data_IF_384461942149
#
_entry.id   IF_384461942149
#
_cell.length_a   1.000
_cell.length_b   1.000
_cell.length_c   1.000
_cell.angle_alpha   90.00
_cell.angle_beta   90.00
_cell.angle_gamma   90.00
#
_symmetry.space_group_name_H-M   'P 1'
#
loop_
_entity.id
_entity.type
_entity.pdbx_description
1 polymer ?
#
# COMPACT_ATOMS: atom_id res chain seq x y z
N UNK A 1 -10.53 4.89 -9.63
CA UNK A 1 -10.03 5.77 -9.72
C UNK A 1 -8.88 5.05 -10.29
N UNK A 2 -7.99 5.45 -11.18
CA UNK A 2 -7.03 5.32 -12.09
C UNK A 2 -6.46 4.69 -10.98
N UNK A 3 -5.57 6.04 -10.34
CA UNK A 3 -4.28 5.86 -9.40
C UNK A 3 -5.14 4.74 -8.42
N UNK A 4 -5.53 4.74 -7.93
CA UNK A 4 -6.10 3.20 -6.92
C UNK A 4 -5.71 1.91 -7.27
N UNK A 5 -6.13 1.70 -8.67
CA UNK A 5 -5.99 0.55 -9.35
C UNK A 5 -4.42 0.24 -9.00
N UNK A 6 -3.63 1.59 -9.83
CA UNK A 6 -2.27 1.64 -10.05
C UNK A 6 -1.26 1.46 -9.10
N UNK A 7 -2.17 1.64 -8.05
CA UNK A 7 -0.84 1.30 -6.86
C UNK A 7 -1.26 0.33 -5.78
N UNK A 8 -2.96 -0.11 -6.06
CA UNK A 8 -3.25 -1.46 -5.72
C UNK A 8 -2.21 -2.81 -6.28
N UNK A 9 -2.14 -2.44 -7.47
CA UNK A 9 -1.70 -3.76 -7.99
C UNK A 9 0.02 -3.74 -8.00
N UNK A 10 0.26 -2.23 -8.48
CA UNK A 10 1.74 -2.11 -7.80
C UNK A 10 2.67 -2.75 -6.44
N UNK A 11 1.65 -2.11 -5.62
CA UNK A 11 1.89 -2.87 -4.16
C UNK A 11 1.65 -4.38 -3.91
N UNK A 12 0.44 -5.02 -4.64
CA UNK A 12 0.53 -6.38 -5.00
C UNK A 12 1.37 -6.62 -5.19
N UNK A 13 2.15 -6.69 -6.40
CA UNK A 13 3.37 -7.29 -7.11
C UNK A 13 4.67 -6.90 -6.14
N UNK A 14 4.79 -5.76 -5.79
CA UNK A 14 6.11 -5.61 -4.82
C UNK A 14 5.79 -6.84 -3.46
N UNK A 15 5.10 -6.94 -2.87
CA UNK A 15 4.50 -8.20 -1.72
C UNK A 15 4.53 -9.53 -2.56
N UNK A 16 4.08 -9.54 -3.57
CA UNK A 16 4.69 -11.29 -4.41
C UNK A 16 6.22 -11.28 -4.51
N UNK A 17 7.13 -10.43 -4.48
CA UNK A 17 8.44 -10.62 -4.91
C UNK A 17 9.08 -10.30 -3.56
N UNK A 18 8.53 -9.77 -2.50
CA UNK A 18 9.02 -9.35 -1.55
C UNK A 18 9.67 -10.52 -0.40
N UNK A 19 11.17 -10.56 0.08
CA UNK A 19 12.09 -11.44 0.92
C UNK A 19 11.70 -11.15 2.33
N UNK A 20 11.96 -11.95 3.27
CA UNK A 20 12.43 -11.67 4.70
C UNK A 20 13.40 -10.61 4.75
N UNK A 21 13.01 -9.41 5.38
CA UNK A 21 14.04 -8.76 6.03
C UNK A 21 13.57 -7.26 5.45
N UNK A 22 12.94 -7.19 4.19
CA UNK A 22 13.64 -5.83 2.71
C UNK A 22 12.69 -5.56 3.65
N UNK A 23 13.15 -4.10 3.36
CA UNK A 23 12.20 -2.71 3.54
C UNK A 23 11.89 -2.34 2.30
N UNK A 24 11.15 -1.41 1.77
CA UNK A 24 10.19 -1.09 0.52
C UNK A 24 9.60 0.01 0.45
N UNK A 25 10.33 0.86 -0.05
CA UNK A 25 9.45 2.58 0.00
C UNK A 25 9.06 3.18 -1.56
N UNK A 26 7.75 3.19 -1.08
CA UNK A 26 7.44 3.31 -2.57
C UNK A 26 6.63 4.60 -2.74
N UNK A 27 7.43 5.75 -3.52
CA UNK A 27 6.65 6.77 -4.29
C UNK A 27 5.61 7.06 -4.52
N UNK A 28 4.16 7.64 -3.93
CA UNK A 28 2.86 7.62 -4.28
C UNK A 28 2.49 8.92 -4.34
N UNK A 29 3.70 10.09 -4.23
CA UNK A 29 3.06 11.36 -4.47
C UNK A 29 2.00 11.92 -5.19
N UNK A 30 1.71 11.63 -6.36
CA UNK A 30 0.39 12.12 -6.92
C UNK A 30 -0.65 11.59 -6.46
N UNK A 31 -0.52 10.17 -6.10
CA UNK A 31 -1.97 9.48 -4.99
C UNK A 31 -2.51 10.37 -4.07
N UNK A 32 -1.05 10.36 -3.40
CA UNK A 32 -1.00 11.35 -2.25
C UNK A 32 -1.91 12.52 -2.00
N UNK A 33 -0.87 13.47 -2.68
CA UNK A 33 -1.75 14.91 -3.43
C UNK A 33 -3.34 14.74 -3.92
N UNK A 34 -3.97 13.54 -4.22
CA UNK A 34 -5.55 13.76 -4.51
C UNK A 34 -6.09 13.30 -3.38
N UNK A 35 -5.49 13.00 -1.93
CA UNK A 35 -5.95 12.10 -1.01
C UNK A 35 -5.81 13.65 -0.15
N UNK A 36 -4.76 14.60 -0.19
CA UNK A 36 -5.03 15.78 0.63
C UNK A 36 -5.93 16.61 -0.13
N UNK A 37 -6.27 16.52 -0.95
CA UNK A 37 -7.51 17.27 -2.01
C UNK A 37 -8.86 17.10 -1.22
N UNK A 38 -8.64 15.65 -1.31
CA UNK A 38 -10.26 14.76 -0.78
C UNK A 38 -9.89 15.03 0.76
N UNK A 39 -9.16 15.49 1.95
CA UNK A 39 -9.32 15.90 2.80
C UNK A 39 -9.54 14.20 3.50
N UNK A 40 -8.92 13.05 2.69
CA UNK A 40 -8.63 11.74 3.39
C UNK A 40 -7.47 11.86 4.45
N UNK A 41 -7.29 10.93 5.25
CA UNK A 41 -6.70 10.94 5.85
C UNK A 41 -5.45 9.66 5.62
N UNK A 42 -4.37 10.51 5.00
CA UNK A 42 -3.18 10.16 4.26
C UNK A 42 -2.49 8.53 5.15
N UNK A 43 -2.82 8.47 6.39
CA UNK A 43 -2.16 7.17 6.90
C UNK A 43 -2.82 5.93 6.19
N UNK A 44 -4.43 6.15 6.40
CA UNK A 44 -5.00 5.62 5.93
C UNK A 44 -5.49 4.45 4.56
N UNK A 45 -4.76 5.68 3.35
CA UNK A 45 -5.24 5.36 2.26
C UNK A 45 -4.53 3.69 1.57
N UNK A 46 -3.70 2.83 2.63
CA UNK A 46 -3.61 2.03 2.01
C UNK A 46 -3.62 1.35 2.97
N UNK A 47 -4.39 -0.33 2.63
CA UNK A 47 -4.81 -1.16 3.89
C UNK A 47 -4.76 -2.22 3.53
N UNK A 48 -3.86 -3.05 4.10
CA UNK A 48 -3.28 -4.28 4.09
C UNK A 48 -3.94 -5.50 5.00
N UNK A 49 -5.01 -6.33 4.71
CA UNK A 49 -5.45 -7.28 5.15
C UNK A 49 -4.98 -8.76 4.89
N UNK A 50 -4.77 -9.65 5.37
CA UNK A 50 -4.61 -11.03 4.83
C UNK A 50 -4.31 -10.75 4.03
N UNK A 51 -4.57 -10.90 2.32
CA UNK A 51 -3.64 -11.28 1.26
C UNK A 51 -4.32 -10.20 -0.05
N UNK A 52 -4.78 -9.12 0.90
CA UNK A 52 -5.71 -8.27 0.26
C UNK A 52 -4.93 -6.89 0.36
N UNK A 53 -4.87 -5.65 -0.72
CA UNK A 53 -4.33 -4.97 -0.91
C UNK A 53 -5.56 -4.08 -1.25
N UNK A 54 -5.47 -3.02 -0.58
CA UNK A 54 -6.82 -1.69 -0.49
C UNK A 54 -6.25 -0.55 -0.76
N UNK A 55 -6.11 0.15 -2.29
CA UNK A 55 -5.81 1.94 -2.13
C UNK A 55 -7.18 2.48 -1.90
N UNK A 56 -7.07 3.47 -1.50
CA UNK A 56 -8.62 4.71 -1.28
C UNK A 56 -7.98 5.95 -1.07
N UNK A 57 -8.40 6.44 -2.22
CA UNK A 57 -8.30 7.91 -1.99
C UNK A 57 -9.07 8.72 -1.72
N UNK A 58 -10.37 8.62 -1.48
CA UNK A 58 -11.66 9.52 -1.06
C UNK A 58 -12.38 8.47 -0.40
N UNK A 59 -13.17 9.07 0.21
CA UNK A 59 -14.18 8.69 0.97
C UNK A 59 -15.40 6.82 -0.17
N UNK A 60 -15.24 7.87 -1.17
CA UNK A 60 -16.16 7.38 -2.46
C UNK A 60 -14.98 6.22 -3.15
N UNK A 61 -14.38 6.12 -2.73
CA UNK A 61 -12.73 5.35 -4.16
C UNK A 61 -13.11 3.88 -3.33
N UNK A 62 -11.80 3.31 -4.22
CA UNK A 62 -11.16 2.25 -3.30
C UNK A 62 -10.80 1.33 -4.39
N UNK A 63 -9.80 0.54 -4.46
CA UNK A 63 -9.38 -0.64 -5.70
C UNK A 63 -8.58 -1.55 -4.47
N UNK A 64 -8.91 -2.66 -4.73
CA UNK A 64 -8.46 -3.78 -4.27
C UNK A 64 -7.97 -4.99 -4.94
N UNK A 65 -6.83 -5.42 -4.31
CA UNK A 65 -5.89 -6.46 -5.33
C UNK A 65 -4.78 -7.34 -4.13
N UNK A 66 -5.66 -8.38 -4.45
CA UNK A 66 -4.55 -9.94 -3.80
C UNK A 66 -3.44 -9.98 -4.31
N UNK A 67 -2.58 -10.27 -3.47
CA UNK A 67 -1.19 -11.01 -3.47
C UNK A 67 -1.10 -12.57 -3.53
N UNK A 68 0.06 -13.01 -3.41
CA UNK A 68 -0.01 -14.48 -3.33
C UNK A 68 1.26 -15.15 -2.96
N UNK A 69 1.78 -14.22 -2.28
CA UNK A 69 3.15 -14.30 -1.91
C UNK A 69 3.50 -15.77 -0.71
N UNK A 70 4.35 -16.38 -0.74
CA UNK A 70 4.31 -17.83 0.29
C UNK A 70 5.14 -17.24 1.56
N UNK A 71 5.25 -16.16 1.55
CA UNK A 71 5.37 -16.11 3.04
C UNK A 71 4.71 -16.02 4.07
N UNK A 72 3.22 -16.80 3.73
CA UNK A 72 2.14 -16.18 5.14
C UNK A 72 2.24 -16.94 6.36
N UNK A 73 3.21 -17.91 6.31
CA UNK A 73 3.41 -18.40 8.04
C UNK A 73 3.62 -17.39 8.95
N UNK A 74 4.57 -16.39 8.36
CA UNK A 74 5.01 -15.15 9.48
C UNK A 74 3.90 -13.73 8.95
N UNK A 75 3.46 -13.79 8.11
CA UNK A 75 3.12 -12.58 7.29
C UNK A 75 3.34 -12.29 6.35
N UNK A 76 3.38 -11.75 5.41
CA UNK A 76 4.06 -10.97 4.08
C UNK A 76 4.38 -9.90 5.10
N UNK A 77 4.14 -9.05 5.54
CA UNK A 77 4.45 -7.92 6.49
C UNK A 77 4.20 -7.72 7.76
N UNK A 78 5.63 -7.18 8.41
CA UNK A 78 5.55 -6.92 9.52
C UNK A 78 4.67 -5.44 9.88
N UNK A 79 5.05 -4.76 9.13
CA UNK A 79 4.54 -3.25 9.32
C UNK A 79 4.49 -2.40 7.77
N UNK A 80 3.69 -1.38 7.93
CA UNK A 80 3.46 -0.53 6.79
C UNK A 80 2.92 0.85 7.59
N UNK A 81 3.21 1.78 6.50
CA UNK A 81 2.92 3.31 6.91
C UNK A 81 3.70 4.29 6.12
N UNK A 82 2.84 5.32 6.20
CA UNK A 82 3.05 6.49 5.60
C UNK A 82 4.60 7.35 5.78
N UNK A 83 5.44 7.42 4.76
CA UNK A 83 6.56 7.82 5.01
C UNK A 83 6.49 9.05 5.49
N UNK A 84 7.65 9.73 6.24
CA UNK A 84 8.08 10.89 7.51
C UNK A 84 7.51 12.33 6.30
N UNK A 85 8.43 12.26 4.90
CA UNK A 85 8.03 13.38 3.74
C UNK A 85 6.43 13.37 3.29
N UNK A 86 5.81 12.34 3.89
CA UNK A 86 4.11 12.24 3.48
C UNK A 86 3.86 12.20 1.89
N UNK A 87 4.88 11.56 1.17
CA UNK A 87 5.01 11.02 -0.46
C UNK A 87 4.71 9.82 -0.91
N UNK A 88 4.89 8.50 0.23
CA UNK A 88 4.53 7.53 -0.16
C UNK A 88 4.83 6.50 0.86
N UNK A 89 4.54 4.63 1.16
CA UNK A 89 4.42 4.38 1.76
C UNK A 89 6.04 3.63 2.13
N UNK A 90 5.79 2.81 3.55
CA UNK A 90 7.35 2.19 3.51
C UNK A 90 6.40 0.89 3.86
N UNK A 91 7.19 0.09 3.58
CA UNK A 91 6.46 -1.56 3.37
C UNK A 91 7.73 -2.61 4.56
N UNK A 92 7.64 -3.08 5.61
CA UNK A 92 8.34 -4.01 5.97
C UNK A 92 8.20 -5.04 5.92
N UNK A 93 9.09 -5.99 5.47
CA UNK A 93 8.62 -7.43 5.58
C UNK A 93 9.31 -8.56 6.60
N UNK A 94 8.76 -8.99 6.97
CA UNK A 94 8.94 -9.82 8.38
C UNK A 94 9.33 -11.01 8.29
#
# INVERSE_FOLDING_TARGET
>A
AILEEKYAKQIALVLDAAEPGMTISLDMKDAIDIAKKENSDLGSIVSIKDNLVVVKLSEKGGYSYSFFNDLQFDGVISNYYLNQAKTGFIFVIG
#
